data_IF_902730005843
#
_entry.id   IF_902730005843
#
_cell.length_a   1.000
_cell.length_b   1.000
_cell.length_c   1.000
_cell.angle_alpha   90.00
_cell.angle_beta   90.00
_cell.angle_gamma   90.00
#
_symmetry.space_group_name_H-M   'P 1'
#
loop_
_entity.id
_entity.type
_entity.pdbx_description
1 polymer ?
#
# COMPACT_ATOMS: atom_id res chain seq x y z
N UNK A 1 -26.61 -6.99 10.58
CA UNK A 1 -25.34 -6.13 10.19
C UNK A 1 -24.34 -7.20 9.02
N UNK A 2 -24.09 -6.45 7.71
CA UNK A 2 -23.82 -7.81 7.06
C UNK A 2 -21.65 -7.66 7.27
N UNK A 3 -21.73 -8.75 8.01
CA UNK A 3 -20.47 -9.36 8.57
C UNK A 3 -19.35 -9.24 7.28
N UNK A 4 -18.57 -8.60 7.22
CA UNK A 4 -17.36 -8.99 5.69
C UNK A 4 -17.20 -10.50 6.03
N UNK A 5 -17.35 -10.70 4.39
CA UNK A 5 -16.99 -12.10 4.14
C UNK A 5 -15.99 -12.55 3.69
N UNK A 6 -15.27 -12.08 4.96
CA UNK A 6 -13.46 -11.80 4.99
C UNK A 6 -12.89 -11.99 6.29
N UNK A 7 -11.96 -12.58 6.78
CA UNK A 7 -11.21 -12.28 8.13
C UNK A 7 -9.86 -11.24 7.89
N UNK A 8 -9.88 -9.73 8.40
CA UNK A 8 -9.00 -9.34 8.15
C UNK A 8 -8.45 -8.86 9.70
N UNK A 9 -7.32 -8.31 9.42
CA UNK A 9 -6.61 -7.46 11.23
C UNK A 9 -5.50 -6.93 10.64
N UNK A 10 -4.80 -5.70 11.03
CA UNK A 10 -4.01 -4.50 11.00
C UNK A 10 -2.96 -4.53 11.59
N UNK A 11 -1.56 -4.33 10.95
CA UNK A 11 -0.54 -3.68 12.09
C UNK A 11 -0.55 -2.55 12.14
N UNK A 12 0.36 -1.86 12.97
CA UNK A 12 0.45 -0.39 13.37
C UNK A 12 2.22 -0.43 13.31
N UNK A 13 3.29 0.17 12.15
CA UNK A 13 4.47 -0.12 11.94
C UNK A 13 5.13 0.86 13.15
N UNK A 14 6.25 0.59 13.36
CA UNK A 14 7.00 1.42 14.08
C UNK A 14 8.78 1.27 13.59
N UNK A 15 8.80 3.17 13.10
CA UNK A 15 10.18 2.33 12.45
C UNK A 15 11.38 2.33 13.12
N UNK A 16 11.53 2.38 14.34
CA UNK A 16 12.82 2.44 14.92
C UNK A 16 12.70 1.26 15.77
N UNK A 17 11.47 0.02 15.88
CA UNK A 17 11.48 -1.33 16.60
C UNK A 17 11.45 -2.34 15.07
N UNK A 18 10.27 -2.04 14.29
CA UNK A 18 10.55 -3.04 12.93
C UNK A 18 11.22 -2.36 11.93
N UNK A 19 12.32 -3.94 11.70
CA UNK A 19 13.16 -3.80 10.41
C UNK A 19 12.85 -3.46 8.57
N UNK A 20 11.25 -4.02 8.25
CA UNK A 20 10.54 -3.54 7.46
C UNK A 20 10.45 -2.26 6.75
N UNK A 21 11.03 -2.09 5.52
CA UNK A 21 10.16 -1.33 4.70
C UNK A 21 10.26 -1.84 3.51
N UNK A 22 9.38 -0.59 2.77
CA UNK A 22 9.75 -0.90 1.29
C UNK A 22 10.93 0.03 0.32
N UNK A 23 11.90 -0.43 -0.40
CA UNK A 23 12.71 0.35 -1.03
C UNK A 23 12.15 1.48 -2.01
N UNK A 24 12.55 2.35 -2.17
CA UNK A 24 11.83 3.07 -3.45
C UNK A 24 13.09 4.08 -4.01
N UNK A 25 13.19 4.35 -4.79
CA UNK A 25 14.23 5.02 -5.58
C UNK A 25 13.74 6.87 -5.84
N UNK A 26 14.75 7.37 -5.08
CA UNK A 26 14.48 9.22 -5.01
C UNK A 26 15.03 9.77 -6.21
N UNK A 27 14.25 10.27 -7.14
CA UNK A 27 14.60 10.21 -8.43
C UNK A 27 15.74 11.74 -8.08
N UNK A 28 15.50 12.49 -7.27
CA UNK A 28 16.01 13.77 -7.15
C UNK A 28 17.27 13.81 -6.66
N UNK A 29 17.82 12.75 -6.04
CA UNK A 29 18.76 12.37 -5.73
C UNK A 29 19.79 11.41 -5.98
N UNK A 30 19.01 10.92 -6.88
CA UNK A 30 19.92 9.39 -7.44
C UNK A 30 19.90 8.17 -5.96
N UNK A 31 19.34 8.54 -5.15
CA UNK A 31 19.95 7.31 -4.40
C UNK A 31 18.16 6.15 -4.08
N UNK A 32 18.43 4.89 -3.43
CA UNK A 32 17.43 4.66 -3.13
C UNK A 32 17.42 4.68 -1.55
N UNK A 33 15.98 4.72 -0.78
CA UNK A 33 15.44 5.70 0.56
C UNK A 33 14.22 4.15 0.47
N UNK A 34 14.33 4.30 1.82
CA UNK A 34 13.05 3.54 2.68
C UNK A 34 12.39 3.90 2.83
N UNK A 35 10.90 3.36 2.66
CA UNK A 35 9.59 3.87 2.52
C UNK A 35 9.07 3.00 4.14
N UNK A 36 8.65 3.75 4.85
CA UNK A 36 8.15 2.99 6.15
C UNK A 36 6.31 3.33 6.04
N UNK A 37 5.53 2.57 5.78
CA UNK A 37 4.28 2.42 5.42
C UNK A 37 3.48 2.68 7.23
N UNK A 38 2.54 3.34 7.29
CA UNK A 38 2.23 3.57 9.24
C UNK A 38 1.21 2.00 9.30
N UNK A 39 0.80 2.03 8.65
CA UNK A 39 -0.07 0.47 8.72
C UNK A 39 0.03 -0.68 7.67
N UNK A 40 -0.12 -1.60 8.31
CA UNK A 40 -0.53 -3.02 7.12
C UNK A 40 -1.49 -3.56 7.83
N UNK A 41 -2.49 -3.70 6.44
CA UNK A 41 -3.92 -4.63 6.77
C UNK A 41 -3.82 -6.14 6.13
N UNK A 42 -4.07 -6.91 7.54
CA UNK A 42 -4.13 -8.33 6.38
C UNK A 42 -5.47 -8.55 6.39
N UNK A 43 -5.87 -8.91 5.06
CA UNK A 43 -7.21 -9.58 4.41
C UNK A 43 -7.06 -10.75 3.87
N UNK A 44 -8.13 -11.66 4.60
CA UNK A 44 -8.05 -12.98 4.07
C UNK A 44 -9.54 -13.74 3.58
N UNK A 45 -9.22 -14.21 2.69
CA UNK A 45 -10.36 -14.67 2.01
C UNK A 45 -10.46 -15.98 1.29
N UNK A 46 -10.10 -17.46 2.12
CA UNK A 46 -9.95 -18.65 2.03
C UNK A 46 -8.68 -18.64 1.61
N UNK A 47 -8.19 -18.74 0.79
CA UNK A 47 -6.38 -19.45 0.67
C UNK A 47 -5.67 -17.69 -0.09
N UNK A 48 -6.76 -16.66 -0.19
CA UNK A 48 -6.01 -15.59 -0.83
C UNK A 48 -5.81 -14.74 0.37
N UNK A 49 -4.60 -13.91 0.40
CA UNK A 49 -4.46 -12.58 1.39
C UNK A 49 -4.33 -11.47 -0.03
N UNK A 50 -4.69 -10.21 0.80
CA UNK A 50 -4.65 -9.21 0.09
C UNK A 50 -4.07 -8.00 1.16
N UNK A 51 -2.67 -8.02 1.28
CA UNK A 51 -1.90 -7.22 2.38
C UNK A 51 -1.83 -5.57 1.75
N UNK A 52 -2.21 -4.94 2.20
CA UNK A 52 -2.42 -3.40 2.28
C UNK A 52 -1.78 -1.95 3.09
N UNK A 53 -0.58 -1.72 2.14
CA UNK A 53 0.27 -1.12 2.86
C UNK A 53 -0.43 0.33 3.16
N UNK A 54 -1.18 1.23 4.24
CA UNK A 54 -1.73 2.07 3.84
C UNK A 54 -0.43 3.36 4.95
N UNK A 55 -0.43 4.63 4.02
CA UNK A 55 0.27 5.59 4.56
C UNK A 55 -0.83 6.87 5.23
N UNK A 56 -1.17 7.34 5.93
CA UNK A 56 -1.78 8.37 6.35
C UNK A 56 -1.28 9.78 6.23
N UNK A 57 0.31 9.48 5.85
CA UNK A 57 0.83 11.20 5.59
C UNK A 57 1.41 11.06 3.92
N UNK A 58 0.57 10.81 3.34
CA UNK A 58 1.09 10.54 2.21
C UNK A 58 1.59 11.90 1.02
N UNK A 59 0.87 12.77 1.42
CA UNK A 59 0.90 14.34 1.28
C UNK A 59 2.09 15.19 1.41
N UNK A 60 2.85 14.78 2.63
CA UNK A 60 3.91 15.42 3.15
C UNK A 60 5.01 15.94 2.26
N UNK A 61 5.33 15.02 1.23
CA UNK A 61 6.81 14.97 0.21
C UNK A 61 6.36 15.01 -1.23
N UNK A 62 6.83 15.73 -2.05
CA UNK A 62 7.07 15.68 -3.50
C UNK A 62 7.70 13.95 -4.05
N UNK A 63 7.82 12.88 -3.03
CA UNK A 63 8.39 11.80 -3.43
C UNK A 63 7.14 10.86 -3.02
N UNK A 64 5.81 10.96 -3.26
CA UNK A 64 4.79 9.82 -3.35
C UNK A 64 4.56 9.46 -4.83
N UNK A 65 5.28 10.18 -5.42
CA UNK A 65 5.20 9.63 -6.98
C UNK A 65 5.95 8.51 -7.29
N UNK A 66 7.52 8.45 -6.65
CA UNK A 66 8.60 7.24 -6.42
C UNK A 66 8.14 6.41 -5.57
N UNK A 67 7.44 6.46 -4.44
CA UNK A 67 7.20 5.47 -3.61
C UNK A 67 5.97 4.68 -4.37
N UNK A 68 5.13 4.98 -5.19
CA UNK A 68 4.17 4.42 -5.83
C UNK A 68 4.54 3.91 -7.24
N UNK A 69 5.61 4.29 -7.89
CA UNK A 69 6.39 4.18 -9.06
C UNK A 69 7.09 3.13 -8.66
N UNK A 70 7.84 2.58 -7.54
CA UNK A 70 8.53 1.75 -7.14
C UNK A 70 7.52 0.62 -6.41
N UNK A 71 7.12 0.61 -6.28
CA UNK A 71 5.53 -0.51 -5.95
C UNK A 71 5.03 -1.14 -6.76
N UNK A 72 5.03 -0.20 -7.71
CA UNK A 72 4.07 -0.51 -8.88
C UNK A 72 5.24 -1.78 -9.67
N UNK A 73 6.51 -1.52 -9.63
CA UNK A 73 7.49 -2.15 -10.21
C UNK A 73 7.63 -3.82 -9.54
N UNK A 74 7.24 -3.57 -8.35
CA UNK A 74 7.70 -4.85 -6.82
C UNK A 74 6.63 -5.42 -6.93
N UNK A 75 5.39 -4.79 -7.33
CA UNK A 75 3.90 -5.81 -6.78
C UNK A 75 3.12 -5.77 -8.03
N UNK A 76 3.57 -4.97 -9.10
CA UNK A 76 2.80 -4.89 -10.24
C UNK A 76 3.46 -5.73 -11.21
N UNK A 77 2.71 -6.59 -12.34
CA UNK A 77 2.67 -7.43 -13.67
C UNK A 77 1.65 -6.96 -14.93
N UNK A 78 1.83 -5.85 -15.65
CA UNK A 78 1.30 -5.29 -16.49
C UNK A 78 0.10 -4.56 -16.27
N UNK A 79 0.30 -4.05 -15.18
CA UNK A 79 -0.69 -2.68 -14.38
C UNK A 79 -1.56 -3.72 -13.11
N UNK A 80 -1.34 -5.24 -13.08
CA UNK A 80 -2.44 -5.95 -12.46
C UNK A 80 -1.51 -6.44 -11.52
N UNK A 81 -2.19 -6.73 -9.68
CA UNK A 81 -1.57 -7.34 -8.90
C UNK A 81 -0.78 -8.10 -8.71
N UNK A 82 0.67 -8.46 -8.81
CA UNK A 82 1.74 -9.83 -9.03
C UNK A 82 1.04 -10.95 -8.23
N UNK A 83 0.47 -12.16 -8.75
CA UNK A 83 0.23 -12.89 -7.57
C UNK A 83 1.95 -13.94 -6.85
N UNK A 84 1.79 -13.44 -5.20
CA UNK A 84 3.26 -14.37 -4.73
C UNK A 84 2.43 -15.38 -4.14
N UNK A 85 2.83 -16.71 -4.72
CA UNK A 85 2.49 -18.11 -3.94
C UNK A 85 3.38 -17.92 -2.87
N UNK A 86 3.03 -18.66 -1.11
CA UNK A 86 3.28 -18.99 0.07
C UNK A 86 2.90 -20.27 0.25
N UNK A 87 3.21 -21.14 0.08
CA UNK A 87 3.04 -22.28 0.81
C UNK A 87 1.62 -22.36 -0.33
N UNK A 88 0.09 -22.81 0.83
CA UNK A 88 -1.15 -23.02 -0.24
C UNK A 88 -1.75 -21.48 -0.16
N UNK A 89 -1.15 -20.53 -0.20
CA UNK A 89 -1.55 -18.97 0.34
C UNK A 89 -1.37 -18.13 -1.11
N UNK A 90 -1.90 -17.41 -1.95
CA UNK A 90 -2.15 -16.52 -3.14
C UNK A 90 -1.97 -15.06 -2.19
N UNK A 91 -1.06 -14.58 -2.81
CA UNK A 91 -0.58 -13.22 -1.98
C UNK A 91 -0.43 -12.05 -2.86
N UNK A 92 -1.83 -10.76 -2.21
CA UNK A 92 -1.33 -9.63 -3.68
C UNK A 92 -0.95 -8.80 -2.52
N UNK A 93 -0.27 -7.67 -3.23
CA UNK A 93 0.02 -6.39 -2.45
C UNK A 93 -0.91 -5.20 -3.23
N UNK A 94 -1.45 -4.44 -2.02
CA UNK A 94 -1.92 -2.84 -2.32
C UNK A 94 -1.15 -1.82 -1.54
N UNK A 95 -1.31 -0.65 -1.94
CA UNK A 95 -0.53 0.65 -1.37
C UNK A 95 -1.62 1.40 -1.55
N UNK A 96 -1.94 2.02 -0.17
CA UNK A 96 -3.07 3.37 -0.19
C UNK A 96 -1.95 4.17 1.13
N UNK A 97 -2.50 5.57 -0.04
CA UNK A 97 -1.77 7.13 0.23
C UNK A 97 -3.34 6.98 1.19
N UNK A 98 -3.42 8.33 2.10
CA UNK A 98 -4.36 9.02 2.72
C UNK A 98 -3.55 10.98 2.29
N UNK A 99 -4.59 11.57 1.83
CA UNK A 99 -4.65 12.76 2.06
C UNK A 99 -6.02 13.75 3.22
N UNK A 100 -5.23 14.85 3.24
CA UNK A 100 -6.18 15.62 3.82
C UNK A 100 -7.21 16.30 2.30
N UNK A 101 -6.33 16.47 1.38
CA UNK A 101 -6.89 17.11 0.00
C UNK A 101 -6.61 16.34 -0.65
N UNK A 102 -7.24 15.85 -1.72
CA UNK A 102 -7.00 14.88 -2.63
C UNK A 102 -7.17 15.59 -3.81
N UNK A 103 -8.05 16.77 -3.81
CA UNK A 103 -7.78 17.63 -5.29
C UNK A 103 -6.37 17.93 -5.47
N UNK A 104 -4.97 17.51 -5.33
CA UNK A 104 -3.85 18.08 -5.73
C UNK A 104 -3.00 17.07 -6.57
N UNK A 105 -3.98 15.99 -5.91
CA UNK A 105 -3.05 14.46 -7.29
C UNK A 105 -3.68 14.25 -8.71
N UNK A 106 -2.11 13.92 -9.49
CA UNK A 106 -2.60 13.69 -10.89
C UNK A 106 -2.64 12.62 -10.93
N UNK A 107 -4.07 12.19 -12.30
CA UNK A 107 -4.65 11.22 -12.75
C UNK A 107 -4.53 10.06 -12.97
N UNK A 108 -2.75 9.50 -13.02
CA UNK A 108 -2.12 8.82 -12.43
C UNK A 108 -2.19 7.85 -11.52
N UNK A 109 -2.03 9.08 -10.13
CA UNK A 109 -1.84 8.21 -8.88
C UNK A 109 -3.01 8.16 -8.00
N UNK A 110 -4.64 8.44 -8.58
CA UNK A 110 -5.70 8.76 -8.09
C UNK A 110 -6.27 7.35 -7.54
N UNK A 111 -6.22 6.18 -7.68
CA UNK A 111 -5.81 5.00 -7.66
C UNK A 111 -5.50 4.32 -6.04
N UNK A 112 -4.50 5.31 -5.99
CA UNK A 112 -4.19 5.10 -4.65
C UNK A 112 -4.65 5.96 -3.78
N UNK A 113 -5.02 7.00 -3.76
CA UNK A 113 -5.70 7.80 -2.70
C UNK A 113 -6.87 6.97 -1.99
N UNK A 114 -6.97 7.10 -0.69
CA UNK A 114 -8.38 7.21 0.21
C UNK A 114 -8.67 8.08 0.09
N UNK A 115 -10.14 8.42 -0.18
CA UNK A 115 -10.93 9.42 0.59
C UNK A 115 -11.39 9.17 1.84
N UNK A 116 -11.98 10.45 2.42
CA UNK A 116 -12.47 10.12 3.68
C UNK A 116 -13.58 9.17 3.91
N UNK A 117 -13.46 8.26 4.98
CA UNK A 117 -14.58 7.09 5.20
C UNK A 117 -14.42 5.60 4.05
N UNK A 118 -13.51 6.13 2.81
CA UNK A 118 -13.18 4.96 1.97
C UNK A 118 -12.27 3.59 2.50
N UNK A 119 -12.77 2.99 2.81
CA UNK A 119 -12.39 1.30 2.99
C UNK A 119 -12.72 0.66 2.41
N UNK A 120 -12.95 0.35 0.74
CA UNK A 120 -13.62 -0.23 0.12
C UNK A 120 -12.48 -1.22 -0.20
N UNK A 121 -11.41 -1.26 0.33
CA UNK A 121 -10.20 -2.37 0.08
C UNK A 121 -10.39 -3.30 1.12
N UNK A 122 -10.87 -3.42 1.78
CA UNK A 122 -11.28 -4.09 2.86
C UNK A 122 -12.66 -5.46 2.31
N UNK A 123 -12.99 -4.97 1.38
CA UNK A 123 -14.35 -5.92 0.81
C UNK A 123 -13.68 -7.07 -0.34
#
# INVERSE_FOLDING_TARGET
ENKPDCNWMFSKIDQNLDSFHIPYFYKKENIYRKFFPDFIFWIKKDENYKIVFVDPKGTSNADYQNKVDEFEKLFLENGQAKIFTYKNFKITFDLKLVAVDVNSVSDKYEKYWLGNNDFNFLK
#
